data_IF_957197667428
#
_entry.id   IF_957197667428
#
_cell.length_a   1.000
_cell.length_b   1.000
_cell.length_c   1.000
_cell.angle_alpha   90.00
_cell.angle_beta   90.00
_cell.angle_gamma   90.00
#
_symmetry.space_group_name_H-M   'P 1'
#
loop_
_entity.id
_entity.type
_entity.pdbx_description
1 polymer ?
#
# COMPACT_ATOMS: atom_id res chain seq x y z
N UNK A 1 -19.47 19.19 -0.81
CA UNK A 1 -19.67 18.04 -0.14
C UNK A 1 -18.97 18.39 1.59
N UNK A 2 -20.16 18.08 2.32
CA UNK A 2 -19.92 18.42 3.71
C UNK A 2 -18.17 17.55 4.40
N UNK A 3 -17.88 18.37 5.39
CA UNK A 3 -16.61 18.33 5.46
C UNK A 3 -16.92 17.56 7.16
N UNK A 4 -17.23 16.01 6.40
CA UNK A 4 -17.86 14.89 7.39
C UNK A 4 -16.04 14.52 8.41
N UNK A 5 -15.94 14.59 9.44
CA UNK A 5 -14.92 14.19 10.27
C UNK A 5 -14.58 12.51 10.03
N UNK A 6 -13.42 12.64 9.54
CA UNK A 6 -12.83 11.11 9.04
C UNK A 6 -13.06 9.90 10.48
N UNK A 7 -13.87 8.98 10.21
CA UNK A 7 -13.68 7.79 11.13
C UNK A 7 -12.79 6.95 11.23
N UNK A 8 -12.23 6.62 9.84
CA UNK A 8 -11.33 5.53 9.96
C UNK A 8 -9.78 5.92 10.05
N UNK A 9 -9.66 7.29 9.40
CA UNK A 9 -8.35 7.35 9.45
C UNK A 9 -8.17 7.95 10.87
N UNK A 10 -6.36 7.54 10.88
CA UNK A 10 -6.23 7.83 12.34
C UNK A 10 -4.82 9.04 11.86
N UNK A 11 -4.25 8.73 11.68
CA UNK A 11 -3.21 9.25 11.05
C UNK A 11 -2.03 9.11 9.89
N UNK A 12 -1.25 10.21 9.62
CA UNK A 12 -0.30 9.58 7.84
C UNK A 12 0.87 9.73 9.22
N UNK A 13 1.29 8.88 9.20
CA UNK A 13 2.53 7.82 9.63
C UNK A 13 3.79 8.18 8.63
N UNK A 14 4.00 8.24 7.37
CA UNK A 14 4.70 8.79 6.44
C UNK A 14 4.86 8.75 5.67
N UNK A 15 5.08 9.78 4.58
CA UNK A 15 4.72 10.26 3.00
C UNK A 15 6.23 10.90 2.09
N UNK A 16 6.32 10.44 1.47
CA UNK A 16 7.27 10.00 0.53
C UNK A 16 7.19 10.32 -1.31
N UNK A 17 8.00 10.90 -2.14
CA UNK A 17 7.99 10.48 -3.33
C UNK A 17 9.21 9.75 -3.76
N UNK A 18 8.45 8.56 -4.49
CA UNK A 18 9.16 6.99 -5.03
C UNK A 18 9.63 7.72 -6.59
N UNK A 19 10.63 6.86 -6.98
CA UNK A 19 10.80 7.00 -8.26
C UNK A 19 11.31 5.63 -8.97
N UNK A 20 11.00 5.45 -9.90
CA UNK A 20 11.38 3.73 -10.15
C UNK A 20 12.61 3.23 -9.79
N UNK A 21 13.82 4.08 -10.04
CA UNK A 21 14.86 3.33 -8.99
C UNK A 21 14.37 3.43 -7.35
N UNK A 22 13.95 3.65 -6.55
CA UNK A 22 13.69 3.16 -5.27
C UNK A 22 13.23 1.82 -5.36
N UNK A 23 12.03 1.54 -6.18
CA UNK A 23 11.95 0.29 -6.44
C UNK A 23 12.39 -0.37 -6.65
N UNK A 24 13.48 -0.20 -7.57
CA UNK A 24 14.91 -1.63 -7.40
C UNK A 24 15.63 -1.78 -6.82
N UNK A 25 15.85 -0.60 -5.92
CA UNK A 25 17.01 -0.72 -5.22
C UNK A 25 16.17 -1.76 -3.68
N UNK A 26 14.89 -1.33 -3.50
CA UNK A 26 14.60 -2.15 -2.01
C UNK A 26 14.56 -3.92 -2.94
N UNK A 27 13.74 -4.05 -4.06
CA UNK A 27 13.75 -4.73 -4.76
C UNK A 27 14.71 -5.83 -4.46
N UNK A 28 16.06 -5.15 -4.52
CA UNK A 28 17.38 -5.87 -4.45
C UNK A 28 17.94 -6.16 -3.26
N UNK A 29 17.41 -5.21 -2.14
CA UNK A 29 18.03 -5.57 -0.81
C UNK A 29 16.63 -6.63 -0.24
N UNK A 30 15.44 -6.54 -0.65
CA UNK A 30 15.07 -8.34 -0.12
C UNK A 30 15.40 -9.06 -0.85
N UNK A 31 15.39 -9.35 -2.17
CA UNK A 31 16.22 -10.69 -2.63
C UNK A 31 17.34 -10.19 -3.25
N UNK A 32 18.37 -10.06 -2.89
CA UNK A 32 20.23 -10.21 -2.99
C UNK A 32 20.70 -11.08 -4.09
N UNK A 33 20.07 -12.37 -3.96
CA UNK A 33 20.55 -13.22 -5.57
C UNK A 33 19.50 -13.01 -6.62
N UNK A 34 18.80 -12.09 -6.65
CA UNK A 34 17.65 -11.18 -7.69
C UNK A 34 18.66 -11.05 -8.62
N UNK A 35 20.59 -10.56 -8.33
CA UNK A 35 21.24 -9.60 -9.08
C UNK A 35 22.32 -10.54 -10.04
N UNK A 36 22.13 -11.67 -10.05
CA UNK A 36 23.16 -12.81 -10.37
C UNK A 36 22.59 -12.83 -11.89
N UNK A 37 21.31 -13.56 -11.96
CA UNK A 37 20.92 -14.26 -13.10
C UNK A 37 20.44 -13.47 -13.56
N UNK A 38 19.45 -12.83 -13.79
CA UNK A 38 17.98 -12.14 -13.77
C UNK A 38 18.38 -10.35 -13.87
N UNK A 39 19.35 -9.72 -13.67
CA UNK A 39 19.60 -8.62 -13.63
C UNK A 39 19.35 -7.66 -14.68
N UNK A 40 20.17 -8.11 -15.70
CA UNK A 40 20.54 -7.65 -17.49
C UNK A 40 19.29 -7.80 -17.94
N UNK A 41 18.63 -9.17 -17.79
CA UNK A 41 17.00 -8.77 -18.43
C UNK A 41 15.99 -8.06 -18.21
N UNK A 42 16.05 -8.15 -16.55
CA UNK A 42 15.22 -7.71 -16.01
C UNK A 42 15.46 -5.81 -16.51
N UNK A 43 16.51 -4.95 -16.14
CA UNK A 43 17.10 -3.72 -16.91
C UNK A 43 16.51 -3.55 -18.02
N UNK A 44 16.61 -4.79 -18.83
CA UNK A 44 16.39 -4.15 -20.55
C UNK A 44 14.80 -4.58 -20.64
N UNK A 45 14.05 -5.17 -19.94
CA UNK A 45 12.72 -5.11 -19.73
C UNK A 45 11.86 -3.91 -19.20
N UNK A 46 12.52 -2.89 -18.50
CA UNK A 46 12.40 -1.95 -17.28
C UNK A 46 13.24 -1.12 -18.50
N UNK A 47 13.71 -0.73 -19.55
CA UNK A 47 13.90 -0.21 -20.38
C UNK A 47 13.00 0.27 -21.26
N UNK A 48 12.05 -0.74 -21.28
CA UNK A 48 10.70 -0.72 -22.42
C UNK A 48 9.88 -0.23 -21.54
N UNK A 49 9.29 0.13 -20.27
CA UNK A 49 9.04 0.81 -19.68
C UNK A 49 8.59 2.37 -19.24
N UNK A 50 7.93 3.03 -19.44
CA UNK A 50 7.74 4.29 -18.86
C UNK A 50 7.95 4.54 -17.61
N UNK A 51 9.44 4.60 -17.20
CA UNK A 51 10.15 4.63 -15.48
C UNK A 51 10.20 5.86 -15.15
N UNK A 52 10.09 6.61 -15.94
CA UNK A 52 10.48 8.55 -15.63
C UNK A 52 9.41 8.76 -14.68
N UNK A 53 8.01 7.80 -14.74
CA UNK A 53 6.46 8.34 -13.48
C UNK A 53 7.24 8.35 -12.22
N UNK A 54 6.78 9.29 -11.47
CA UNK A 54 6.52 9.49 -9.90
C UNK A 54 5.53 9.04 -9.45
N UNK A 55 5.88 8.37 -8.21
CA UNK A 55 4.60 7.98 -7.27
C UNK A 55 4.86 8.38 -5.68
N UNK A 56 3.82 9.11 -5.16
CA UNK A 56 3.32 9.23 -3.81
C UNK A 56 3.08 8.26 -3.20
N UNK A 57 3.67 7.98 -2.45
CA UNK A 57 3.58 6.93 -1.41
C UNK A 57 3.58 7.34 0.25
N UNK A 58 2.20 6.92 1.23
CA UNK A 58 1.59 7.05 2.21
C UNK A 58 1.56 6.24 3.47
N UNK A 59 2.15 5.76 4.16
CA UNK A 59 1.53 5.33 5.15
C UNK A 59 0.61 5.72 5.89
N UNK A 60 -0.66 5.01 6.31
CA UNK A 60 -1.60 5.67 7.40
C UNK A 60 -1.73 4.80 8.48
N UNK A 61 -2.21 4.98 9.51
CA UNK A 61 -2.98 4.32 10.26
C UNK A 61 -4.49 4.33 9.98
N UNK A 62 -5.24 3.52 10.56
CA UNK A 62 -6.51 3.04 10.56
C UNK A 62 -7.34 2.44 11.77
N UNK A 63 -8.29 3.08 12.09
CA UNK A 63 -9.41 2.04 12.93
C UNK A 63 -10.07 0.71 12.27
N UNK A 64 -10.07 -0.40 13.02
CA UNK A 64 -10.39 -1.70 12.10
C UNK A 64 -10.68 -2.33 13.56
N UNK A 65 -11.49 -3.64 13.39
CA UNK A 65 -11.87 -4.82 14.23
C UNK A 65 -10.91 -5.93 14.04
N UNK A 66 -10.50 -6.35 15.18
CA UNK A 66 -10.17 -7.56 15.61
C UNK A 66 -10.93 -9.09 15.38
N UNK A 67 -10.25 -10.47 15.26
CA UNK A 67 -11.11 -11.26 15.08
C UNK A 67 -12.56 -11.75 15.98
N UNK A 68 -12.39 -10.99 17.06
CA UNK A 68 -12.94 -10.86 18.07
C UNK A 68 -14.13 -9.38 18.09
N UNK A 69 -14.26 -8.99 17.36
CA UNK A 69 -15.16 -7.87 17.32
C UNK A 69 -14.67 -6.16 17.64
N UNK A 70 -13.48 -6.97 18.53
CA UNK A 70 -12.67 -5.63 19.41
C UNK A 70 -12.40 -4.79 18.65
N UNK A 71 -12.39 -3.42 18.96
CA UNK A 71 -11.93 -2.01 17.70
C UNK A 71 -9.90 -2.20 17.68
N UNK A 72 -9.62 -1.93 16.83
CA UNK A 72 -8.03 -2.35 16.44
C UNK A 72 -7.22 -1.31 15.82
N UNK A 73 -6.02 -0.77 16.22
CA UNK A 73 -5.38 0.23 14.96
C UNK A 73 -4.61 -1.06 14.10
N UNK A 74 -4.89 -0.49 12.49
CA UNK A 74 -3.79 -1.19 11.94
C UNK A 74 -3.07 -0.01 10.77
N UNK A 75 -2.43 -0.07 10.04
CA UNK A 75 -1.58 0.40 9.39
C UNK A 75 -1.72 -0.22 7.74
N UNK A 76 -1.14 0.96 6.75
CA UNK A 76 -1.07 0.57 5.56
C UNK A 76 -0.65 1.16 4.58
N UNK A 77 -0.17 0.77 3.20
CA UNK A 77 0.20 1.82 2.46
C UNK A 77 -0.91 2.51 1.42
N UNK A 78 -0.81 4.07 1.28
CA UNK A 78 -1.19 4.12 -0.60
C UNK A 78 -0.62 4.78 -1.30
N UNK A 79 -0.78 4.04 -2.54
CA UNK A 79 0.18 4.67 -3.18
C UNK A 79 -0.44 5.21 -4.76
N UNK A 80 -0.27 6.14 -4.72
CA UNK A 80 -0.34 7.18 -6.32
C UNK A 80 0.27 7.52 -7.15
N UNK A 81 0.29 7.64 -8.26
CA UNK A 81 0.84 8.32 -9.40
C UNK A 81 1.06 9.93 -9.06
N UNK A 82 2.14 10.46 -8.90
CA UNK A 82 2.55 11.54 -9.09
C UNK A 82 1.99 12.48 -10.34
N UNK A 83 1.50 13.79 -10.47
CA UNK A 83 1.38 14.79 -11.70
C UNK A 83 0.66 14.27 -12.83
N UNK A 84 -0.12 12.96 -12.35
CA UNK A 84 -1.61 12.65 -13.44
C UNK A 84 -2.62 11.96 -12.56
N UNK A 85 -3.60 11.87 -13.01
CA UNK A 85 -5.01 11.40 -12.85
C UNK A 85 -4.49 9.87 -12.86
N UNK A 86 -5.13 9.12 -11.45
CA UNK A 86 -5.39 7.63 -11.55
C UNK A 86 -6.10 7.03 -12.31
N UNK A 87 -5.89 5.87 -12.71
CA UNK A 87 -6.83 5.21 -14.07
C UNK A 87 -7.21 4.62 -13.88
N UNK A 88 -7.44 3.98 -12.32
CA UNK A 88 -8.32 3.25 -11.28
C UNK A 88 -7.40 3.37 -10.26
N UNK A 89 -8.17 1.79 -8.91
CA UNK A 89 -7.86 1.97 -8.00
C UNK A 89 -7.45 -0.09 -7.95
N UNK A 90 -6.38 -0.15 -7.51
CA UNK A 90 -6.07 -1.16 -7.02
C UNK A 90 -5.69 -2.07 -5.75
N UNK A 91 -6.30 -3.38 -5.08
CA UNK A 91 -6.43 -3.63 -4.00
C UNK A 91 -5.36 -4.55 -4.23
N UNK A 92 -4.15 -4.71 -3.00
CA UNK A 92 -3.58 -5.99 -2.93
C UNK A 92 -3.31 -6.12 -1.38
N UNK A 93 -3.39 -7.49 -1.32
CA UNK A 93 -2.81 -8.00 -0.01
C UNK A 93 -1.13 -8.20 -0.25
N UNK A 94 -0.82 -7.89 0.90
CA UNK A 94 0.72 -7.86 0.67
C UNK A 94 0.76 -9.92 1.06
N UNK A 95 1.75 -9.84 -0.30
CA UNK A 95 2.33 -11.47 -0.85
C UNK A 95 3.09 -11.58 0.76
N UNK A 96 2.41 -12.27 1.79
CA UNK A 96 3.49 -13.27 2.90
C UNK A 96 4.53 -12.29 3.36
N UNK A 97 3.73 -11.75 4.25
CA UNK A 97 4.83 -11.02 5.31
C UNK A 97 5.04 -12.23 6.28
N UNK A 98 5.79 -12.76 6.55
CA UNK A 98 6.46 -13.91 6.99
C UNK A 98 7.16 -13.28 8.23
N UNK A 99 7.77 -12.00 8.07
CA UNK A 99 9.07 -11.52 9.16
C UNK A 99 7.80 -10.05 9.71
N UNK A 100 7.94 -10.08 10.72
CA UNK A 100 6.88 -8.98 11.71
C UNK A 100 7.97 -7.88 11.64
N UNK A 101 9.90 -8.03 11.48
CA UNK A 101 10.16 -7.06 11.25
C UNK A 101 10.82 -5.93 10.26
N UNK A 102 10.18 -6.33 9.30
CA UNK A 102 10.66 -6.12 7.61
C UNK A 102 8.72 -5.56 7.50
N UNK A 103 8.11 -4.61 8.36
CA UNK A 103 6.72 -4.57 7.40
C UNK A 103 6.86 -3.18 6.57
N UNK A 104 5.79 -3.90 5.45
CA UNK A 104 5.56 -2.96 3.78
C UNK A 104 5.45 -1.59 4.60
N UNK A 105 4.63 -1.45 6.02
CA UNK A 105 4.75 0.48 6.48
C UNK A 105 5.97 0.44 6.28
N UNK A 106 6.62 0.20 6.98
CA UNK A 106 8.62 0.53 6.88
C UNK A 106 9.44 0.90 5.43
N UNK A 107 9.05 0.03 4.59
CA UNK A 107 8.86 0.14 3.39
C UNK A 107 8.01 0.57 2.41
N UNK A 108 8.23 2.34 2.27
CA UNK A 108 7.11 2.68 1.48
C UNK A 108 7.32 2.30 0.36
N UNK A 109 7.63 1.68 -0.27
CA UNK A 109 7.69 0.73 -1.44
C UNK A 109 7.40 -0.83 -1.35
N UNK A 110 6.17 -1.19 -2.36
CA UNK A 110 5.99 -2.50 -1.89
C UNK A 110 5.73 -3.49 -3.65
N UNK A 111 6.38 -4.83 -3.63
CA UNK A 111 6.20 -4.83 -5.05
C UNK A 111 4.85 -4.97 -5.74
N UNK A 112 3.80 -4.92 -5.08
CA UNK A 112 2.59 -4.79 -5.58
C UNK A 112 2.41 -3.20 -6.01
N UNK A 113 2.84 -2.22 -5.09
CA UNK A 113 3.57 -0.67 -5.24
C UNK A 113 3.43 -0.70 -7.04
N UNK A 114 4.24 -1.45 -7.26
CA UNK A 114 5.18 -1.36 -9.04
C UNK A 114 3.67 -0.57 -9.86
N UNK A 115 2.71 -1.14 -10.06
CA UNK A 115 1.43 -0.49 -10.73
C UNK A 115 0.84 1.16 -10.80
N UNK A 116 1.76 1.08 -9.63
CA UNK A 116 1.57 3.11 -9.25
C UNK A 116 2.06 3.65 -10.06
N UNK A 117 3.55 2.90 -10.57
CA UNK A 117 4.15 3.45 -12.00
C UNK A 117 3.48 3.64 -13.26
N UNK A 118 2.73 2.82 -13.12
CA UNK A 118 1.76 2.84 -14.65
C UNK A 118 0.14 3.80 -14.60
N UNK A 119 0.40 4.09 -13.56
CA UNK A 119 -0.85 5.02 -13.33
C UNK A 119 -1.98 4.66 -12.68
N UNK A 120 -2.24 3.25 -11.76
CA UNK A 120 -2.95 2.87 -10.57
C UNK A 120 -2.82 3.55 -9.10
N UNK A 121 -3.91 3.69 -8.64
CA UNK A 121 -3.33 3.87 -7.18
C UNK A 121 -3.86 2.20 -6.70
N UNK A 122 -3.07 2.38 -5.94
CA UNK A 122 -2.46 0.73 -5.28
C UNK A 122 -2.75 1.37 -3.55
N UNK A 123 -3.98 0.55 -3.48
CA UNK A 123 -3.75 0.30 -1.74
C UNK A 123 -3.78 -1.30 -1.26
N UNK A 124 -2.59 -0.88 0.04
CA UNK A 124 -2.24 -1.92 0.80
C UNK A 124 -2.61 -2.29 2.22
N UNK A 125 -3.25 -2.82 2.42
CA UNK A 125 -3.96 -3.00 3.97
C UNK A 125 -2.38 -3.75 4.63
N UNK A 126 -1.82 -3.32 5.84
CA UNK A 126 -1.05 -4.09 6.73
C UNK A 126 -1.40 -5.10 7.24
N UNK A 127 -2.61 -5.32 7.07
CA UNK A 127 -2.66 -6.51 8.19
C UNK A 127 -3.36 -6.24 10.01
N UNK A 128 -3.56 -6.23 10.58
CA UNK A 128 -3.43 -6.67 11.79
C UNK A 128 -2.44 -7.70 12.42
N UNK A 129 -1.32 -7.40 13.23
CA UNK A 129 -0.41 -7.78 13.96
C UNK A 129 0.96 -7.54 13.21
N UNK A 130 0.89 -6.57 12.34
CA UNK A 130 2.20 -5.90 11.12
C UNK A 130 1.70 -4.40 11.71
N UNK A 131 3.31 -3.97 11.22
CA UNK A 131 3.33 -2.25 11.42
C UNK A 131 2.61 -1.88 12.51
N UNK A 132 2.00 -0.70 13.19
CA UNK A 132 1.23 -0.50 14.09
C UNK A 132 0.85 -1.01 15.34
N UNK A 133 0.32 -2.24 14.68
CA UNK A 133 -0.53 -3.25 15.67
C UNK A 133 0.50 -5.21 15.61
N UNK A 134 1.75 -4.97 15.76
CA UNK A 134 2.37 -5.73 15.55
C UNK A 134 2.96 -6.16 16.89
N UNK A 135 2.25 -5.71 17.94
CA UNK A 135 2.57 -6.40 19.72
C UNK A 135 1.11 -7.21 19.41
N UNK A 136 0.25 -7.91 18.66
CA UNK A 136 -0.97 -8.49 18.27
C UNK A 136 -0.56 -9.86 17.66
N UNK A 137 -1.05 -10.68 17.62
CA UNK A 137 -0.84 -12.03 16.77
C UNK A 137 -1.35 -11.61 15.21
N UNK A 138 -1.23 -12.26 14.26
CA UNK A 138 -1.34 -11.84 13.08
C UNK A 138 -2.22 -13.15 12.49
N UNK A 139 -3.93 -12.97 12.58
CA UNK A 139 -4.47 -13.66 12.18
C UNK A 139 -4.49 -14.33 10.59
N UNK A 140 -3.58 -14.97 9.74
CA UNK A 140 -3.32 -15.42 8.64
C UNK A 140 -4.76 -16.77 8.41
N UNK A 141 -5.19 -16.18 7.20
CA UNK A 141 -6.15 -17.26 7.03
C UNK A 141 -7.72 -17.09 7.02
N UNK A 142 -7.66 -15.94 8.33
CA UNK A 142 -8.91 -15.55 8.71
C UNK A 142 -9.95 -14.21 7.80
N UNK A 143 -10.59 -15.25 6.58
CA UNK A 143 -11.14 -14.60 5.14
C UNK A 143 -12.17 -13.46 6.30
N UNK A 144 -12.86 -13.28 6.95
CA UNK A 144 -13.86 -12.52 7.46
C UNK A 144 -12.84 -11.13 8.08
N UNK A 145 -11.73 -11.30 9.37
CA UNK A 145 -11.38 -10.26 9.76
C UNK A 145 -10.54 -9.86 8.21
N UNK A 146 -10.05 -10.34 7.63
CA UNK A 146 -9.29 -9.94 6.10
C UNK A 146 -9.88 -9.40 5.65
N UNK A 147 -11.31 -9.33 4.88
CA UNK A 147 -12.04 -8.95 4.31
C UNK A 147 -12.55 -7.15 5.32
N UNK A 148 -12.61 -7.58 6.52
CA UNK A 148 -13.20 -6.07 7.49
C UNK A 148 -12.17 -4.97 7.03
N UNK A 149 -10.64 -5.94 7.63
CA UNK A 149 -9.59 -4.60 7.20
C UNK A 149 -9.22 -4.23 6.40
N UNK A 150 -9.28 -4.96 5.07
CA UNK A 150 -9.48 -4.39 3.87
C UNK A 150 -10.43 -3.63 3.45
N UNK A 151 -11.46 -3.52 3.83
CA UNK A 151 -13.01 -2.74 3.64
C UNK A 151 -12.58 -1.16 4.55
N UNK A 152 -12.44 -1.49 6.08
CA UNK A 152 -12.19 -0.12 6.65
C UNK A 152 -10.52 0.62 6.25
N UNK A 153 -9.75 -0.32 5.59
CA UNK A 153 -8.43 0.77 4.67
C UNK A 153 -8.72 1.49 3.78
N UNK A 154 -9.85 0.60 2.63
CA UNK A 154 -10.38 1.42 1.52
C UNK A 154 -11.14 2.69 2.28
N UNK A 155 -11.92 2.60 3.32
CA UNK A 155 -12.50 3.71 3.79
C UNK A 155 -11.81 4.72 4.35
N UNK A 156 -10.86 4.14 5.11
CA UNK A 156 -9.45 5.04 5.48
C UNK A 156 -8.38 5.76 4.35
N UNK A 157 -8.89 5.39 3.47
CA UNK A 157 -7.84 5.43 2.24
C UNK A 157 -8.73 6.91 1.61
N UNK A 158 -10.01 7.01 1.57
CA UNK A 158 -10.69 7.84 0.54
C UNK A 158 -10.64 8.87 1.94
N UNK A 159 -11.02 8.69 3.03
CA UNK A 159 -10.76 9.91 3.96
C UNK A 159 -9.47 10.96 3.58
N UNK A 160 -7.71 9.84 3.98
CA UNK A 160 -6.88 10.11 3.25
C UNK A 160 -6.84 11.03 2.25
N UNK A 161 -7.61 10.71 1.04
CA UNK A 161 -7.44 11.21 -0.24
C UNK A 161 -8.37 12.68 0.04
N UNK A 162 -9.38 12.65 0.67
CA UNK A 162 -10.11 13.75 0.94
C UNK A 162 -9.50 15.11 1.96
N UNK A 163 -8.89 14.51 3.15
CA UNK A 163 -7.73 15.20 3.87
C UNK A 163 -6.81 16.08 2.69
N UNK A 164 -6.37 15.19 2.39
CA UNK A 164 -5.43 16.44 1.06
C UNK A 164 -6.12 16.66 0.14
N UNK A 165 -7.36 17.06 0.11
CA UNK A 165 -7.79 17.45 -1.09
C UNK A 165 -7.77 17.07 -2.34
N UNK A 166 -7.75 15.75 -2.55
CA UNK A 166 -7.63 14.61 -3.86
C UNK A 166 -9.28 14.22 -3.98
N UNK A 167 -9.67 13.89 -5.49
CA UNK A 167 -10.71 12.97 -5.71
C UNK A 167 -10.33 11.04 -5.15
N UNK A 168 -10.85 10.68 -4.25
CA UNK A 168 -10.78 9.36 -4.49
C UNK A 168 -10.84 8.59 -5.43
N UNK A 169 -10.00 7.68 -6.06
CA UNK A 169 -10.26 6.96 -7.46
C UNK A 169 -11.52 5.68 -7.25
N UNK A 170 -12.92 5.92 -7.81
CA UNK A 170 -14.10 5.71 -7.85
C UNK A 170 -14.30 4.07 -8.78
N UNK A 171 -13.06 4.36 -9.66
CA UNK A 171 -13.56 3.40 -11.07
C UNK A 171 -12.66 2.06 -10.54
N UNK A 172 -12.91 1.14 -9.59
CA UNK A 172 -12.81 -0.49 -9.89
C UNK A 172 -12.83 -0.63 -11.40
N UNK A 173 -11.31 -1.79 -11.64
CA UNK A 173 -11.15 -2.14 -13.12
C UNK A 173 -12.32 -3.54 -12.77
N UNK A 174 -13.08 -3.46 -13.87
CA UNK A 174 -14.21 -4.67 -13.85
C UNK A 174 -13.24 -6.23 -14.03
N UNK A 175 -13.39 -7.18 -13.30
CA UNK A 175 -12.89 -8.44 -12.90
C UNK A 175 -12.55 -8.90 -14.50
#
# INVERSE_FOLDING_TARGET
MPHREPVHLREVLAQDTLTFNDLLSSLISVYPNFNITYGEKLKQLLSLLDTTGKVHGAAISYMTKDPNGHESLASGIVLRPLDRASRGMLHFFPSAKIDKTTTGSELMITFEGILSFFGYTVIVPGLIGYGVSSDREYSFLFADNTEQVAYDRHLAAAEYFQSIGLPFPRKEMPP
#
